data_IF_361946744599
#
_entry.id   IF_361946744599
#
_cell.length_a   1.000
_cell.length_b   1.000
_cell.length_c   1.000
_cell.angle_alpha   90.00
_cell.angle_beta   90.00
_cell.angle_gamma   90.00
#
_symmetry.space_group_name_H-M   'P 1'
#
loop_
_entity.id
_entity.type
_entity.pdbx_description
1 polymer ?
#
# COMPACT_ATOMS: atom_id res chain seq x y z
N UNK A 1 -11.22 15.82 2.68
CA UNK A 1 -11.82 14.54 2.26
C UNK A 1 -12.26 13.77 3.15
N UNK A 2 -13.00 12.51 2.82
CA UNK A 2 -12.65 11.45 3.90
C UNK A 2 -12.62 10.43 3.05
N UNK A 3 -11.82 9.45 3.83
CA UNK A 3 -11.14 8.19 3.35
C UNK A 3 -12.31 6.99 2.63
N UNK A 4 -13.54 7.47 3.41
CA UNK A 4 -14.84 6.78 2.81
C UNK A 4 -14.65 6.73 0.99
N UNK A 5 -14.71 8.66 0.75
CA UNK A 5 -15.04 8.84 -0.24
C UNK A 5 -14.07 8.47 -1.69
N UNK A 6 -12.76 8.07 -1.28
CA UNK A 6 -11.61 7.83 -1.86
C UNK A 6 -11.40 6.75 -1.83
N UNK A 7 -12.22 5.47 -1.34
CA UNK A 7 -12.52 4.28 -1.80
C UNK A 7 -13.59 4.20 -2.88
N UNK A 8 -14.20 4.95 -2.90
CA UNK A 8 -15.91 4.90 -3.19
C UNK A 8 -15.58 5.06 -5.06
N UNK A 9 -14.53 6.91 -4.84
CA UNK A 9 -13.77 7.00 -5.99
C UNK A 9 -12.86 5.93 -6.97
N UNK A 10 -11.89 5.28 -6.10
CA UNK A 10 -11.02 4.44 -6.41
C UNK A 10 -12.17 3.04 -7.01
N UNK A 11 -13.04 2.50 -6.27
CA UNK A 11 -14.15 1.82 -6.53
C UNK A 11 -14.72 2.11 -8.36
N UNK A 12 -14.96 2.98 -8.58
CA UNK A 12 -15.58 3.35 -9.96
C UNK A 12 -14.14 3.46 -11.00
N UNK A 13 -13.45 4.14 -10.34
CA UNK A 13 -12.25 4.45 -11.66
C UNK A 13 -11.54 2.93 -11.95
N UNK A 14 -11.72 2.07 -10.93
CA UNK A 14 -11.39 0.64 -11.56
C UNK A 14 -12.51 -0.29 -12.10
N UNK A 15 -14.25 -0.07 -12.08
CA UNK A 15 -14.62 -0.80 -12.87
C UNK A 15 -14.66 0.23 -14.13
N UNK A 16 -14.59 1.24 -14.16
CA UNK A 16 -14.72 2.34 -15.56
C UNK A 16 -13.12 1.86 -16.69
N UNK A 17 -12.44 1.08 -15.91
CA UNK A 17 -10.79 0.78 -16.34
C UNK A 17 -10.24 -0.36 -15.67
N UNK A 18 -10.89 -1.14 -16.16
CA UNK A 18 -10.58 -2.84 -15.72
C UNK A 18 -9.10 -3.54 -15.96
N UNK A 19 -8.89 -3.09 -17.28
CA UNK A 19 -7.53 -2.88 -17.47
C UNK A 19 -6.10 -2.21 -17.28
N UNK A 20 -6.67 -0.54 -17.38
CA UNK A 20 -6.08 -0.26 -17.14
C UNK A 20 -5.35 1.04 -15.74
N UNK A 21 -6.38 0.21 -14.94
CA UNK A 21 -6.53 0.77 -13.80
C UNK A 21 -5.28 1.07 -13.01
N UNK A 22 -4.06 0.61 -12.73
CA UNK A 22 -3.06 0.48 -12.51
C UNK A 22 -2.45 1.92 -12.80
N UNK A 23 -2.11 2.29 -13.90
CA UNK A 23 -1.72 3.60 -14.88
C UNK A 23 -3.16 4.82 -14.43
N UNK A 24 -3.98 4.22 -14.75
CA UNK A 24 -5.45 5.56 -14.74
C UNK A 24 -5.66 5.92 -13.33
N UNK A 25 -5.86 4.92 -12.61
CA UNK A 25 -6.23 4.96 -11.24
C UNK A 25 -5.78 5.29 -10.04
N UNK A 26 -4.07 5.10 -10.57
CA UNK A 26 -2.95 5.78 -9.36
C UNK A 26 -2.62 6.69 -8.71
N UNK A 27 -3.57 7.96 -8.96
CA UNK A 27 -3.44 8.92 -7.72
C UNK A 27 -4.29 8.62 -6.54
N UNK A 28 -5.86 7.65 -7.06
CA UNK A 28 -6.81 6.86 -6.30
C UNK A 28 -6.11 6.25 -5.41
N UNK A 29 -5.64 5.33 -5.94
CA UNK A 29 -4.71 4.27 -4.93
C UNK A 29 -3.99 4.64 -4.35
N UNK A 30 -2.99 5.33 -4.24
CA UNK A 30 -2.15 6.19 -3.52
C UNK A 30 -2.59 6.92 -2.31
N UNK A 31 -4.10 7.57 -2.87
CA UNK A 31 -4.81 8.53 -1.64
C UNK A 31 -5.76 7.66 -1.01
N UNK A 32 -5.72 6.28 -1.80
CA UNK A 32 -6.20 5.33 -0.48
C UNK A 32 -5.68 4.44 0.27
N UNK A 33 -4.08 4.31 -0.23
CA UNK A 33 -3.00 3.58 0.55
C UNK A 33 -2.19 4.55 1.12
N UNK A 34 -2.65 6.08 1.67
CA UNK A 34 -2.63 6.68 2.30
C UNK A 34 -3.80 6.72 3.61
N UNK A 35 -4.93 6.93 3.38
CA UNK A 35 -5.91 7.09 4.25
C UNK A 35 -5.74 5.61 5.31
N UNK A 36 -5.27 4.35 4.29
CA UNK A 36 -5.13 3.26 5.15
C UNK A 36 -4.36 3.46 6.62
N UNK A 37 -2.98 3.90 5.91
CA UNK A 37 -1.50 4.28 6.81
C UNK A 37 -2.32 4.82 8.03
N UNK A 38 -3.19 6.15 7.56
CA UNK A 38 -3.59 6.97 8.39
C UNK A 38 -4.03 6.30 9.87
N UNK A 39 -5.11 5.30 9.60
CA UNK A 39 -5.91 4.73 10.01
C UNK A 39 -5.60 3.40 10.62
N UNK A 40 -4.23 3.09 10.45
CA UNK A 40 -3.30 1.90 11.61
C UNK A 40 -2.31 2.84 12.06
N UNK A 41 -1.67 3.53 11.78
CA UNK A 41 -0.21 3.92 11.99
C UNK A 41 -0.39 5.88 12.07
N UNK A 42 -1.54 5.81 12.59
CA UNK A 42 -1.89 7.89 12.81
C UNK A 42 -0.19 8.45 13.46
N UNK A 43 0.74 7.92 14.26
CA UNK A 43 1.30 8.69 14.85
C UNK A 43 2.60 8.77 13.52
N UNK A 44 2.77 7.51 13.18
CA UNK A 44 4.13 7.30 12.26
C UNK A 44 3.88 8.04 10.86
N UNK A 45 2.56 8.05 10.48
CA UNK A 45 2.42 9.15 9.40
C UNK A 45 2.30 10.67 9.50
N UNK A 46 1.79 11.20 10.70
CA UNK A 46 1.80 12.25 11.38
C UNK A 46 3.81 12.78 11.08
N UNK A 47 3.97 11.94 12.26
CA UNK A 47 6.12 12.19 12.17
C UNK A 47 6.21 12.23 10.58
N UNK A 48 5.88 11.15 9.30
CA UNK A 48 6.61 11.65 8.17
C UNK A 48 6.20 13.00 7.12
N UNK A 49 4.57 13.42 7.66
CA UNK A 49 4.41 14.44 7.36
C UNK A 49 5.12 15.98 7.81
N UNK A 50 4.75 15.86 8.80
CA UNK A 50 5.87 16.94 9.48
C UNK A 50 7.38 16.87 8.94
N UNK A 51 7.70 15.49 8.52
CA UNK A 51 9.40 15.63 8.56
C UNK A 51 9.09 16.48 6.52
N UNK A 52 8.43 15.92 5.67
CA UNK A 52 8.27 16.13 4.61
C UNK A 52 8.00 17.26 4.36
N UNK A 53 7.36 18.18 5.13
CA UNK A 53 6.50 19.32 5.38
C UNK A 53 5.41 19.37 4.20
N UNK A 54 4.45 18.69 4.19
CA UNK A 54 3.26 18.49 3.47
C UNK A 54 2.77 17.09 3.90
N UNK A 55 1.00 17.24 3.94
CA UNK A 55 0.18 16.18 4.04
C UNK A 55 -0.47 15.54 2.77
N UNK A 56 0.78 16.21 1.20
CA UNK A 56 0.04 15.12 0.09
C UNK A 56 0.55 13.96 -0.11
N UNK A 57 -0.58 13.10 0.20
CA UNK A 57 0.08 11.58 -0.27
C UNK A 57 0.83 11.63 -1.14
N UNK A 58 0.25 12.18 -2.42
CA UNK A 58 0.75 11.45 -3.95
C UNK A 58 2.29 12.06 -4.09
N UNK A 59 2.80 13.08 -3.03
CA UNK A 59 4.04 13.92 -3.25
C UNK A 59 5.02 12.76 -2.81
N UNK A 60 4.45 12.51 -1.20
CA UNK A 60 4.85 11.67 -0.21
C UNK A 60 5.39 10.44 -0.93
N UNK A 61 4.58 9.94 -1.55
CA UNK A 61 4.15 8.69 -2.26
C UNK A 61 5.47 8.63 -3.65
N UNK A 62 5.62 9.40 -3.86
CA UNK A 62 6.96 9.74 -5.63
C UNK A 62 7.78 9.90 -4.72
N UNK A 63 8.62 10.76 -3.78
CA UNK A 63 9.59 10.90 -2.92
C UNK A 63 9.65 11.26 -1.40
N UNK A 64 10.31 10.57 -1.03
CA UNK A 64 10.70 11.04 0.59
C UNK A 64 12.27 11.34 0.76
N UNK A 65 12.57 12.36 1.24
CA UNK A 65 13.87 13.40 0.88
C UNK A 65 14.82 12.50 1.66
N UNK A 66 16.15 12.14 1.70
CA UNK A 66 17.09 11.26 2.60
C UNK A 66 17.01 11.58 4.14
N UNK A 67 16.45 12.80 4.63
CA UNK A 67 16.91 13.10 6.06
C UNK A 67 15.56 12.76 6.68
N UNK A 68 14.68 12.26 6.30
CA UNK A 68 13.04 11.63 6.60
C UNK A 68 13.16 10.08 5.97
N UNK A 69 13.96 9.11 6.09
CA UNK A 69 14.08 8.09 5.15
C UNK A 69 13.51 7.07 6.98
N UNK A 70 14.16 7.53 8.08
CA UNK A 70 14.30 6.81 9.41
C UNK A 70 12.34 6.97 9.81
N UNK A 71 11.82 8.09 9.46
CA UNK A 71 10.47 8.11 9.40
C UNK A 71 9.49 7.43 8.47
N UNK A 72 10.03 6.86 7.11
CA UNK A 72 9.49 6.38 6.20
C UNK A 72 9.67 4.62 7.11
N UNK A 73 10.70 4.25 7.20
CA UNK A 73 11.20 3.39 7.81
C UNK A 73 10.02 2.50 9.18
N UNK A 74 9.81 3.65 10.31
CA UNK A 74 9.14 3.90 11.03
C UNK A 74 7.81 3.44 10.31
N UNK A 75 7.28 3.97 9.58
CA UNK A 75 6.05 3.82 9.30
C UNK A 75 6.29 2.52 8.58
N UNK A 76 6.70 2.01 7.94
CA UNK A 76 7.34 0.27 7.53
C UNK A 76 7.01 -0.44 8.33
N UNK A 77 7.83 -0.39 9.68
CA UNK A 77 8.06 -0.98 10.50
C UNK A 77 6.55 -1.38 11.18
N UNK A 78 6.22 -0.31 11.35
CA UNK A 78 4.53 0.02 12.15
C UNK A 78 3.67 -0.99 11.38
N UNK A 79 3.42 -0.71 9.89
CA UNK A 79 2.42 -1.50 8.72
C UNK A 79 2.82 -2.97 9.17
N UNK A 80 4.03 -3.48 9.03
CA UNK A 80 4.64 -4.66 9.21
C UNK A 80 3.83 -5.25 10.31
N UNK A 81 4.07 -4.92 11.33
CA UNK A 81 3.43 -5.12 12.43
C UNK A 81 1.72 -5.33 12.49
N UNK A 82 1.20 -4.15 12.08
CA UNK A 82 -0.31 -4.54 11.93
C UNK A 82 -0.42 -5.60 11.30
N UNK A 83 0.32 -5.78 9.96
CA UNK A 83 -0.08 -6.85 8.85
C UNK A 83 0.29 -8.52 9.78
N UNK A 84 1.17 -8.63 10.39
CA UNK A 84 2.09 -10.02 11.29
C UNK A 84 1.15 -9.77 11.99
N UNK A 85 0.09 -9.05 13.19
CA UNK A 85 -1.14 -9.51 13.60
C UNK A 85 -2.68 -9.40 13.22
N UNK A 86 -2.56 -8.97 11.93
CA UNK A 86 -3.78 -8.88 11.18
C UNK A 86 -3.69 -10.57 10.72
N UNK A 87 -2.58 -11.15 9.86
CA UNK A 87 -2.53 -12.79 9.89
C UNK A 87 -2.21 -13.41 10.86
N UNK A 88 -2.44 -13.33 12.08
CA UNK A 88 -2.76 -14.23 12.93
C UNK A 88 -3.70 -13.97 13.57
N UNK A 89 -4.46 -13.23 13.57
CA UNK A 89 -6.16 -13.38 13.72
C UNK A 89 -6.82 -14.24 12.68
N UNK A 90 -6.36 -13.78 11.60
CA UNK A 90 -7.22 -14.84 10.40
C UNK A 90 -6.50 -15.64 10.31
N UNK A 91 -5.15 -16.33 10.87
CA UNK A 91 -5.35 -17.45 11.00
C UNK A 91 -5.82 -18.44 12.52
N UNK A 92 -6.18 -17.46 13.79
CA UNK A 92 -6.76 -17.99 14.77
C UNK A 92 -8.21 -17.54 14.68
N UNK A 93 -8.97 -17.33 13.33
CA UNK A 93 -10.39 -17.45 13.27
C UNK A 93 -11.14 -18.91 12.95
N UNK A 94 -11.52 -19.85 13.70
CA UNK A 94 -11.97 -20.91 13.30
C UNK A 94 -13.26 -21.43 12.44
N UNK A 95 -13.69 -19.90 11.32
CA UNK A 95 -14.11 -20.04 10.28
C UNK A 95 -13.67 -20.26 9.09
N UNK A 96 -13.53 -21.15 8.65
CA UNK A 96 -13.25 -21.83 7.19
C UNK A 96 -12.38 -20.94 6.29
N UNK A 97 -11.25 -21.34 5.66
CA UNK A 97 -9.98 -20.98 5.29
C UNK A 97 -10.99 -19.83 3.70
N UNK A 98 -10.12 -18.64 4.59
CA UNK A 98 -10.43 -17.64 4.02
C UNK A 98 -9.62 -17.61 2.27
N UNK A 99 -10.02 -17.74 1.43
CA UNK A 99 -9.60 -17.99 -0.04
C UNK A 99 -8.20 -17.58 0.17
N UNK A 100 -6.95 -17.19 0.33
CA UNK A 100 -5.99 -16.77 0.01
C UNK A 100 -5.83 -16.28 -1.38
N UNK A 101 -5.82 -14.91 -1.88
CA UNK A 101 -5.45 -14.23 -2.81
C UNK A 101 -3.85 -14.94 -3.14
N UNK A 102 -4.11 -15.36 -4.54
CA UNK A 102 -2.31 -16.18 -4.85
C UNK A 102 -1.47 -15.24 -4.57
N UNK A 103 -0.73 -15.87 -3.80
CA UNK A 103 1.01 -15.61 -3.50
C UNK A 103 1.07 -15.42 -5.11
N UNK A 104 1.46 -13.93 -5.47
CA UNK A 104 2.87 -13.86 -6.51
C UNK A 104 4.14 -14.15 -6.13
N UNK A 105 4.06 -15.44 -6.71
CA UNK A 105 5.30 -16.18 -6.20
C UNK A 105 6.50 -15.26 -7.35
N UNK A 106 7.73 -15.36 -6.84
CA UNK A 106 8.63 -14.67 -7.59
C UNK A 106 8.88 -15.24 -9.04
N UNK A 107 8.76 -14.48 -10.17
CA UNK A 107 8.82 -15.52 -11.36
C UNK A 107 10.74 -15.91 -11.39
N UNK A 108 10.19 -17.15 -11.78
CA UNK A 108 11.73 -18.33 -11.82
C UNK A 108 12.66 -17.55 -13.12
N UNK A 109 13.99 -17.21 -12.47
CA UNK A 109 14.63 -16.79 -13.68
C UNK A 109 14.76 -17.44 -14.57
N UNK A 110 14.42 -17.72 -16.01
CA UNK A 110 15.27 -18.36 -17.12
C UNK A 110 16.32 -18.02 -17.93
N UNK A 111 17.19 -18.82 -17.83
CA UNK A 111 18.73 -18.74 -17.83
C UNK A 111 18.64 -18.25 -19.54
N UNK A 112 20.05 -17.84 -19.95
CA UNK A 112 20.08 -17.15 -21.58
C UNK A 112 20.20 -18.52 -22.63
N UNK A 113 19.50 -18.04 -24.04
CA UNK A 113 19.61 -18.85 -25.10
C UNK A 113 20.41 -18.16 -25.40
N UNK A 114 21.69 -19.32 -25.97
CA UNK A 114 22.64 -18.88 -26.93
C UNK A 114 21.97 -19.06 -28.45
N UNK A 115 22.91 -18.00 -29.07
CA UNK A 115 23.01 -17.72 -30.13
C UNK A 115 23.84 -18.72 -30.84
N UNK A 116 23.70 -19.69 -31.38
CA UNK A 116 24.62 -19.75 -33.06
C UNK A 116 23.93 -21.35 -33.50
#
# INVERSE_FOLDING_TARGET
>A
MSCHRIFQALQECQRRYPRDHEFVCQHLTSKAGWCLFTGVCPAEVRDLEDCVGTTNASQIGTFVPPRCEHKAEALSACIEGHRSAAQRRTNECPSKGAKTPPQAQPQAQAPPVSQQ
#
